data_IF_465427108204
#
_entry.id   IF_465427108204
#
_cell.length_a   1.000
_cell.length_b   1.000
_cell.length_c   1.000
_cell.angle_alpha   90.00
_cell.angle_beta   90.00
_cell.angle_gamma   90.00
#
_symmetry.space_group_name_H-M   'P 1'
#
loop_
_entity.id
_entity.type
_entity.pdbx_description
1 polymer ?
#
# COMPACT_ATOMS: atom_id res chain seq x y z
N UNK A 1 -1.71 3.64 -8.00
CA UNK A 1 -0.97 3.46 -6.50
C UNK A 1 -0.86 3.97 -5.76
N UNK A 2 -1.10 3.33 -4.57
CA UNK A 2 -1.30 3.61 -2.83
C UNK A 2 -0.13 4.59 -2.17
N UNK A 3 1.16 4.27 -2.55
CA UNK A 3 1.88 5.07 -2.01
C UNK A 3 2.61 6.46 -2.47
N UNK A 4 1.80 6.69 -4.01
CA UNK A 4 1.69 7.62 -4.04
C UNK A 4 0.70 8.87 -3.62
N UNK A 5 -0.47 8.51 -3.34
CA UNK A 5 -1.69 9.17 -2.24
C UNK A 5 -1.09 9.42 -0.80
N UNK A 6 0.27 9.02 -0.34
CA UNK A 6 0.63 9.39 0.95
C UNK A 6 2.20 9.97 0.60
N UNK A 7 2.23 10.23 -0.54
CA UNK A 7 3.76 10.89 -0.92
C UNK A 7 4.74 9.79 -0.03
N UNK A 8 4.92 8.88 0.10
CA UNK A 8 5.88 7.75 0.29
C UNK A 8 6.50 7.18 -0.90
N UNK A 9 8.02 7.49 -0.45
CA UNK A 9 9.38 6.56 -1.64
C UNK A 9 9.19 5.34 -1.59
N UNK A 10 9.84 4.44 -2.85
CA UNK A 10 9.43 2.98 -2.83
C UNK A 10 10.41 2.57 -1.29
N UNK A 11 11.50 3.32 -0.74
CA UNK A 11 12.30 2.81 0.19
C UNK A 11 11.66 3.46 1.41
N UNK A 12 10.89 4.15 1.90
CA UNK A 12 10.15 4.10 3.14
C UNK A 12 9.19 3.17 3.47
N UNK A 13 8.47 2.92 1.68
CA UNK A 13 7.23 2.10 1.90
C UNK A 13 7.81 0.60 2.67
N UNK A 14 8.99 -0.26 1.69
CA UNK A 14 9.59 -0.62 1.93
C UNK A 14 10.29 -1.35 3.30
N UNK A 15 11.03 -0.15 3.83
CA UNK A 15 10.83 -0.01 5.51
C UNK A 15 9.91 -0.34 6.13
N UNK A 16 8.83 0.33 6.13
CA UNK A 16 7.59 0.62 6.92
C UNK A 16 7.13 -1.38 6.87
N UNK A 17 6.85 -1.89 5.65
CA UNK A 17 6.67 -3.06 5.53
C UNK A 17 7.55 -4.22 6.02
N UNK A 18 8.70 -4.03 6.28
CA UNK A 18 9.83 -4.62 6.68
C UNK A 18 10.17 -5.97 5.25
N UNK A 19 9.97 -4.99 4.14
CA UNK A 19 10.79 -5.77 2.60
C UNK A 19 11.96 -5.04 1.85
N UNK A 20 12.30 -5.68 0.90
CA UNK A 20 13.37 -5.21 0.24
C UNK A 20 12.81 -4.22 -0.73
N UNK A 21 13.15 -3.03 -1.20
CA UNK A 21 12.49 -1.80 -2.13
C UNK A 21 12.69 -2.25 -3.42
N UNK A 22 13.49 -3.94 -3.38
CA UNK A 22 12.79 -4.83 -4.72
C UNK A 22 11.55 -5.21 -5.07
N UNK A 23 11.20 -5.37 -3.53
CA UNK A 23 9.83 -6.09 -3.23
C UNK A 23 8.82 -5.17 -3.76
N UNK A 24 8.86 -4.22 -3.25
CA UNK A 24 7.78 -2.95 -3.58
C UNK A 24 7.90 -2.54 -5.30
N UNK A 25 9.46 -2.42 -5.93
CA UNK A 25 9.29 -2.50 -7.32
C UNK A 25 8.74 -3.35 -8.43
N UNK A 26 8.74 -4.66 -7.74
CA UNK A 26 7.78 -5.89 -8.32
C UNK A 26 6.68 -5.73 -8.50
N UNK A 27 5.94 -5.42 -7.11
CA UNK A 27 4.44 -5.32 -6.53
C UNK A 27 4.47 -4.55 -7.87
N UNK A 28 4.81 -3.21 -7.83
CA UNK A 28 4.08 -2.28 -8.42
C UNK A 28 4.40 -1.78 -10.30
N UNK A 29 4.96 -3.56 -10.56
CA UNK A 29 4.86 -4.42 -11.91
C UNK A 29 4.00 -4.89 -12.17
N UNK A 30 3.22 -5.00 -11.18
CA UNK A 30 2.29 -6.22 -11.44
C UNK A 30 2.96 -7.61 -11.21
N UNK A 31 4.01 -8.20 -10.66
CA UNK A 31 4.81 -9.26 -10.49
C UNK A 31 3.59 -9.90 -8.93
N UNK A 32 4.24 -11.34 -8.98
CA UNK A 32 3.37 -12.10 -8.12
C UNK A 32 4.07 -12.21 -6.79
N UNK A 33 3.51 -11.95 -5.48
CA UNK A 33 4.35 -12.15 -4.65
C UNK A 33 3.68 -12.99 -3.36
N UNK A 34 4.75 -13.63 -2.24
CA UNK A 34 4.13 -14.23 -1.24
C UNK A 34 3.09 -13.74 -0.57
N UNK A 35 1.51 -14.14 -0.39
CA UNK A 35 0.87 -13.51 0.50
C UNK A 35 0.84 -12.95 2.16
N UNK A 36 2.12 -13.43 2.63
CA UNK A 36 2.25 -12.23 3.60
C UNK A 36 2.94 -11.28 3.19
N UNK A 37 4.03 -11.31 2.77
CA UNK A 37 4.38 -10.06 1.49
C UNK A 37 3.48 -9.06 1.25
N UNK A 38 2.13 -9.49 0.60
CA UNK A 38 1.50 -8.77 0.21
C UNK A 38 0.77 -8.41 1.67
N UNK A 39 0.20 -9.31 2.52
CA UNK A 39 -0.26 -8.68 3.83
C UNK A 39 0.51 -7.77 4.34
N UNK A 40 1.69 -7.83 4.59
CA UNK A 40 2.53 -6.88 5.14
C UNK A 40 2.40 -5.42 4.83
N UNK A 41 2.47 -5.62 3.04
CA UNK A 41 2.63 -3.78 2.17
C UNK A 41 1.58 -3.36 2.62
N UNK A 42 0.19 -4.18 2.63
CA UNK A 42 -0.88 -4.04 3.04
C UNK A 42 -1.25 -2.82 4.17
N UNK A 43 -0.77 -3.54 5.00
CA UNK A 43 -1.12 -3.56 6.84
C UNK A 43 0.10 -2.12 6.73
N UNK A 44 1.37 -1.52 6.37
CA UNK A 44 2.27 -1.02 6.13
C UNK A 44 1.38 0.42 5.52
N UNK A 45 0.53 0.11 3.99
CA UNK A 45 -0.22 1.06 3.67
C UNK A 45 -1.30 2.08 4.65
N UNK A 46 -2.10 0.87 5.27
CA UNK A 46 -2.76 1.08 6.14
C UNK A 46 -2.95 2.06 7.50
N UNK A 47 -2.04 1.77 7.71
CA UNK A 47 -1.00 2.00 9.10
C UNK A 47 -0.56 3.84 8.48
N UNK A 48 -0.23 3.77 7.27
CA UNK A 48 0.12 5.64 6.71
C UNK A 48 -0.94 6.03 6.45
N UNK A 49 -2.25 5.90 6.35
CA UNK A 49 -3.51 6.31 6.46
C UNK A 49 -4.38 5.88 4.94
N UNK A 50 -3.69 5.00 4.45
CA UNK A 50 -4.58 4.38 3.61
C UNK A 50 -5.76 3.21 3.53
N UNK A 51 -7.11 3.65 3.10
CA UNK A 51 -8.17 2.62 3.62
C UNK A 51 -8.55 1.73 2.05
N UNK A 52 -7.64 0.84 2.00
CA UNK A 52 -8.55 -0.44 1.14
C UNK A 52 -9.55 -0.83 0.99
N UNK A 53 -10.83 -0.30 -0.22
CA UNK A 53 -12.19 -0.55 -0.49
C UNK A 53 -12.03 -1.93 -1.58
N UNK A 54 -12.84 -2.67 -0.76
CA UNK A 54 -13.21 -3.86 -1.46
C UNK A 54 -14.08 -3.94 -2.76
N UNK A 55 -14.26 -4.54 -3.69
CA UNK A 55 -14.90 -4.13 -5.13
C UNK A 55 -16.40 -4.34 -5.00
N UNK A 56 -16.76 -3.28 -4.94
CA UNK A 56 -17.89 -3.02 -4.77
C UNK A 56 -19.13 -2.94 -5.93
N UNK A 57 -18.14 -3.32 -7.36
CA UNK A 57 -18.79 -3.26 -8.73
C UNK A 57 -18.09 -2.31 -9.73
N UNK A 58 -17.06 -1.28 -9.04
CA UNK A 58 -16.52 -0.34 -10.06
C UNK A 58 -14.71 -0.79 -9.54
N UNK A 59 -14.43 -1.90 -9.12
CA UNK A 59 -12.95 -2.11 -9.43
C UNK A 59 -12.64 -1.92 -8.02
N UNK A 60 -11.07 -2.57 -7.46
CA UNK A 60 -10.64 -2.02 -6.33
C UNK A 60 -10.61 -0.88 -5.92
N UNK A 61 -10.51 -0.23 -5.22
CA UNK A 61 -9.99 1.32 -4.78
C UNK A 61 -9.27 1.69 -3.89
N UNK A 62 -8.47 2.45 -3.60
CA UNK A 62 -8.09 3.26 -2.51
C UNK A 62 -8.15 4.31 -1.91
N UNK A 63 -8.90 4.55 -0.72
CA UNK A 63 -8.76 6.26 -0.54
C UNK A 63 -7.95 6.50 1.01
N UNK A 64 -7.71 7.76 0.95
CA UNK A 64 -7.04 8.53 1.98
C UNK A 64 -7.87 8.74 3.36
N UNK A 65 -7.33 7.15 4.87
CA UNK A 65 -8.08 7.98 5.31
C UNK A 65 -8.50 9.64 6.34
N UNK A 66 -9.40 10.03 5.89
CA UNK A 66 -9.69 11.47 6.49
C UNK A 66 -9.10 11.95 7.67
N UNK A 67 -8.01 12.99 7.96
CA UNK A 67 -7.68 13.13 8.85
C UNK A 67 -8.81 13.99 9.38
N UNK A 68 -9.39 13.64 10.29
CA UNK A 68 -10.35 14.48 11.31
C UNK A 68 -9.83 15.80 11.94
N UNK A 69 -9.90 16.57 11.11
CA UNK A 69 -9.58 17.93 11.33
C UNK A 69 -10.48 18.19 12.42
N UNK A 70 -10.18 18.22 13.59
CA UNK A 70 -10.51 18.99 15.03
C UNK A 70 -10.04 20.30 14.91
#
# INVERSE_FOLDING_TARGET
MARAALQLGVRELASAANVSPTTITRLERGEQLYPRTVSAIRTALEAAGIEFIAENGDGAGVRLRKSTQI
#
